data_IF_564536584802
#
_entry.id   IF_564536584802
#
_cell.length_a   1.000
_cell.length_b   1.000
_cell.length_c   1.000
_cell.angle_alpha   90.00
_cell.angle_beta   90.00
_cell.angle_gamma   90.00
#
_symmetry.space_group_name_H-M   'P 1'
#
loop_
_entity.id
_entity.type
_entity.pdbx_description
1 polymer ?
#
# COMPACT_ATOMS: atom_id res chain seq x y z
N UNK A 1 -8.42 -4.01 -4.94
CA UNK A 1 -7.48 -4.12 -5.00
C UNK A 1 -6.63 -3.31 -6.41
N UNK A 2 -5.95 -2.14 -6.13
CA UNK A 2 -5.30 -1.19 -7.27
C UNK A 2 -3.89 -1.78 -7.39
N UNK A 3 -3.88 -2.16 -8.58
CA UNK A 3 -2.40 -2.74 -9.32
C UNK A 3 -1.36 -1.88 -9.87
N UNK A 4 -0.33 -1.28 -9.97
CA UNK A 4 0.50 -0.36 -10.58
C UNK A 4 2.13 -0.67 -11.04
N UNK A 5 2.75 -1.07 -12.18
CA UNK A 5 3.59 -1.65 -12.68
C UNK A 5 4.77 -0.06 -11.80
N UNK A 6 6.17 -1.16 -11.29
CA UNK A 6 6.83 -0.32 -10.78
C UNK A 6 7.94 0.57 -11.31
N UNK A 7 7.58 0.65 -12.59
CA UNK A 7 8.07 1.85 -13.66
C UNK A 7 7.19 2.60 -13.07
N UNK A 8 6.16 2.99 -12.98
CA UNK A 8 4.86 4.47 -13.04
C UNK A 8 4.69 5.28 -11.68
N UNK A 9 5.65 4.32 -10.83
CA UNK A 9 5.63 5.32 -9.69
C UNK A 9 6.91 6.25 -9.77
N UNK A 10 8.15 6.38 -10.44
CA UNK A 10 8.67 7.82 -10.43
C UNK A 10 7.75 8.68 -11.80
N UNK A 11 6.83 8.34 -12.06
CA UNK A 11 6.58 10.01 -12.81
C UNK A 11 4.99 10.10 -11.99
N UNK A 12 4.29 8.72 -11.12
CA UNK A 12 3.02 9.44 -10.45
C UNK A 12 3.17 9.04 -8.82
N UNK A 13 4.46 9.26 -8.29
CA UNK A 13 4.52 9.18 -6.90
C UNK A 13 3.14 10.02 -5.88
N UNK A 14 3.27 11.73 -6.74
CA UNK A 14 2.44 12.08 -5.64
C UNK A 14 0.94 11.62 -5.77
N UNK A 15 0.33 11.28 -6.98
CA UNK A 15 -0.70 10.62 -7.08
C UNK A 15 -1.16 9.30 -6.49
N UNK A 16 -0.38 8.11 -6.38
CA UNK A 16 -0.18 7.36 -5.64
C UNK A 16 -0.59 7.16 -4.06
N UNK A 17 0.95 8.40 -3.73
CA UNK A 17 0.85 8.59 -2.29
C UNK A 17 -0.95 9.72 -1.76
N UNK A 18 -0.75 9.87 -2.49
CA UNK A 18 -2.74 10.95 -2.12
C UNK A 18 -3.63 9.65 -2.31
N UNK A 19 -2.93 8.67 -3.25
CA UNK A 19 -4.46 7.61 -2.85
C UNK A 19 -4.58 6.92 -1.82
N UNK A 20 -3.16 6.43 -1.72
CA UNK A 20 -3.34 6.02 -0.73
C UNK A 20 -3.60 6.45 0.98
N UNK A 21 -2.94 7.90 1.11
CA UNK A 21 -3.78 8.78 2.24
C UNK A 21 -5.13 8.67 2.30
N UNK A 22 -5.55 8.58 0.95
CA UNK A 22 -7.59 9.27 0.97
C UNK A 22 -7.87 7.53 1.32
N UNK A 23 -7.51 6.79 0.80
CA UNK A 23 -8.11 5.54 1.14
C UNK A 23 -7.78 4.78 1.95
N UNK A 24 -6.33 4.75 2.40
CA UNK A 24 -6.07 3.87 3.32
C UNK A 24 -5.83 2.44 3.01
N UNK A 25 -5.97 2.12 1.81
CA UNK A 25 -5.63 0.84 0.83
C UNK A 25 -4.58 0.87 0.53
N UNK A 26 -4.02 -0.65 0.18
CA UNK A 26 -2.56 -0.61 0.22
C UNK A 26 -2.82 -0.40 -1.41
N UNK A 27 -1.52 -0.04 -2.01
CA UNK A 27 -1.32 0.09 -3.56
C UNK A 27 -0.18 -1.45 -3.78
N UNK A 28 -0.57 -2.66 -4.91
CA UNK A 28 0.30 -3.30 -5.32
C UNK A 28 0.84 -2.90 -6.34
N UNK A 29 2.36 -3.02 -5.90
CA UNK A 29 3.30 -2.45 -7.24
C UNK A 29 3.50 -4.11 -7.86
N UNK A 30 3.67 -4.22 -9.27
CA UNK A 30 3.96 -5.55 -9.96
C UNK A 30 5.52 -4.93 -11.03
N UNK A 31 6.01 -6.14 -10.70
CA UNK A 31 7.50 -6.03 -11.87
C UNK A 31 7.10 -7.14 -12.67
N UNK A 32 7.59 -7.12 -13.72
CA UNK A 32 7.02 -7.91 -15.28
C UNK A 32 5.92 -8.78 -14.53
N UNK A 33 4.76 -8.39 -14.24
CA UNK A 33 3.21 -8.70 -14.33
C UNK A 33 3.06 -9.96 -12.75
N UNK A 34 4.16 -9.24 -12.04
CA UNK A 34 4.08 -10.07 -10.84
C UNK A 34 4.21 -9.17 -9.74
N UNK A 35 3.42 -9.60 -8.60
CA UNK A 35 2.93 -9.17 -7.55
C UNK A 35 4.68 -9.18 -6.70
N UNK A 36 4.79 -7.41 -6.46
CA UNK A 36 6.90 -7.17 -5.98
C UNK A 36 6.44 -6.47 -4.70
N UNK A 37 5.65 -5.28 -4.96
CA UNK A 37 5.92 -4.65 -3.51
C UNK A 37 4.36 -4.26 -3.17
N UNK A 38 3.97 -3.86 -1.82
CA UNK A 38 2.95 -3.40 -1.38
C UNK A 38 3.39 -1.58 -0.96
N UNK A 39 2.73 -0.54 -1.44
CA UNK A 39 2.69 0.77 -0.82
C UNK A 39 1.40 1.09 0.01
N UNK A 40 1.18 1.61 1.20
CA UNK A 40 0.31 2.04 1.88
C UNK A 40 0.60 3.85 2.83
N UNK A 41 0.07 4.27 3.07
CA UNK A 41 -0.02 4.92 4.03
C UNK A 41 0.67 4.80 5.37
N UNK A 42 1.26 5.39 5.97
CA UNK A 42 2.34 4.98 7.34
C UNK A 42 1.13 5.46 8.41
N UNK A 43 0.37 5.92 8.36
CA UNK A 43 -1.01 5.75 9.68
C UNK A 43 -2.10 4.50 9.34
N UNK A 44 -2.33 4.25 8.22
CA UNK A 44 -3.28 3.09 7.68
C UNK A 44 -2.76 1.71 7.97
N UNK A 45 -0.99 1.81 7.36
CA UNK A 45 -0.19 1.07 8.07
C UNK A 45 -0.42 0.75 9.59
N UNK A 46 0.03 1.28 10.45
CA UNK A 46 -0.10 1.59 11.92
C UNK A 46 -0.84 0.87 12.56
N UNK A 47 -2.38 1.23 11.72
CA UNK A 47 -3.60 1.21 12.44
C UNK A 47 -4.23 -0.83 12.29
N UNK A 48 -3.53 -1.12 11.20
CA UNK A 48 -3.45 -2.41 10.47
C UNK A 48 -2.74 -3.14 11.41
N UNK A 49 -1.59 -3.05 11.53
CA UNK A 49 -0.30 -3.37 12.25
C UNK A 49 -0.70 -3.44 14.03
N UNK A 50 -1.44 -2.38 14.46
CA UNK A 50 -2.43 -2.72 15.76
C UNK A 50 -3.24 -3.41 15.99
N UNK A 51 -4.27 -3.53 15.14
CA UNK A 51 -5.12 -4.47 14.83
C UNK A 51 -4.93 -5.85 14.92
N UNK A 52 -3.94 -6.18 14.08
CA UNK A 52 -3.27 -7.68 14.04
C UNK A 52 -2.80 -8.11 15.66
N UNK A 53 -2.19 -7.06 15.81
CA UNK A 53 -0.96 -7.85 17.31
C UNK A 53 -2.45 -7.73 18.14
N UNK A 54 -3.44 -7.31 18.12
CA UNK A 54 -4.50 -7.30 19.30
C UNK A 54 -5.30 -8.73 19.32
N UNK A 55 -5.42 -8.93 17.65
CA UNK A 55 -6.16 -10.16 17.52
C UNK A 55 -5.32 -11.48 17.28
N UNK A 56 -3.94 -11.40 17.56
CA UNK A 56 -2.62 -12.46 17.79
C UNK A 56 -2.99 -12.83 19.86
N UNK A 57 -3.42 -11.82 20.00
CA UNK A 57 -3.58 -12.25 21.44
C UNK A 57 -4.74 -12.42 22.57
N UNK A 58 -5.60 -12.62 21.54
CA UNK A 58 -7.07 -13.39 21.59
C UNK A 58 -7.04 -14.77 20.83
#
# INVERSE_FOLDING_TARGET
MLQKPSAAIRKNYNEISEMCKKSGEPVYLTKNGKGDLIVMDIEAFARRESMLRLRENL
#
